data_IF_234882855125
#
_entry.id   IF_234882855125
#
_cell.length_a   1.000
_cell.length_b   1.000
_cell.length_c   1.000
_cell.angle_alpha   90.00
_cell.angle_beta   90.00
_cell.angle_gamma   90.00
#
_symmetry.space_group_name_H-M   'P 1'
#
loop_
_entity.id
_entity.type
_entity.pdbx_description
1 polymer ?
#
# COMPACT_ATOMS: atom_id res chain seq x y z
N UNK A 1 28.59 42.79 4.67
CA UNK A 1 30.03 41.65 5.01
C UNK A 1 29.17 40.60 5.85
N UNK A 2 28.93 39.69 5.90
CA UNK A 2 28.36 39.05 7.21
C UNK A 2 27.04 38.05 6.89
N UNK A 3 27.50 36.36 6.98
CA UNK A 3 26.23 35.38 7.18
C UNK A 3 25.39 34.84 5.81
N UNK A 4 25.68 34.71 4.56
CA UNK A 4 25.40 34.02 4.01
C UNK A 4 26.05 32.60 3.63
N UNK A 5 26.72 31.65 4.54
CA UNK A 5 27.52 30.56 4.40
C UNK A 5 26.46 29.48 5.03
N UNK A 6 26.31 28.76 3.27
CA UNK A 6 26.12 27.44 3.32
C UNK A 6 24.78 26.78 4.47
N UNK A 7 23.77 25.97 3.19
CA UNK A 7 22.77 25.31 3.60
C UNK A 7 23.35 24.14 2.91
N UNK A 8 23.71 24.03 1.82
CA UNK A 8 23.96 22.70 1.13
C UNK A 8 25.53 22.25 2.10
N UNK A 9 26.24 22.89 2.98
CA UNK A 9 27.53 22.36 3.34
C UNK A 9 26.56 21.34 4.54
N UNK A 10 25.73 21.57 5.27
CA UNK A 10 24.84 20.90 6.05
C UNK A 10 24.22 19.30 6.02
N UNK A 11 24.13 19.23 4.93
CA UNK A 11 23.82 17.75 4.53
C UNK A 11 24.80 17.35 4.18
N UNK A 12 25.96 17.64 4.25
CA UNK A 12 27.06 16.55 3.96
C UNK A 12 27.85 16.99 5.46
N UNK A 13 28.01 15.87 6.68
CA UNK A 13 28.36 15.30 7.84
C UNK A 13 27.71 15.45 9.26
N UNK A 14 26.77 14.90 9.36
CA UNK A 14 25.96 14.57 10.62
C UNK A 14 25.15 13.12 10.64
N UNK A 15 25.06 12.38 9.47
CA UNK A 15 25.12 11.01 9.20
C UNK A 15 26.36 10.34 9.02
N UNK A 16 26.54 9.09 9.94
CA UNK A 16 27.62 8.49 9.95
C UNK A 16 27.28 7.82 8.04
N UNK A 17 28.44 7.61 7.76
CA UNK A 17 28.01 6.68 6.23
C UNK A 17 27.63 4.95 7.01
N UNK A 18 25.97 5.01 6.82
CA UNK A 18 25.59 4.11 6.79
C UNK A 18 25.65 2.93 5.39
N UNK A 19 26.20 1.43 5.77
CA UNK A 19 26.21 0.43 5.11
C UNK A 19 25.08 0.24 4.40
N UNK A 20 23.56 0.43 4.73
CA UNK A 20 22.82 0.25 4.14
C UNK A 20 22.26 0.19 3.04
N UNK A 21 21.89 -0.53 2.07
CA UNK A 21 21.18 0.01 0.75
C UNK A 21 20.54 0.94 0.37
N UNK A 22 19.61 1.53 1.58
CA UNK A 22 18.56 2.39 1.58
C UNK A 22 19.73 3.80 1.53
N UNK A 23 20.65 3.97 2.26
CA UNK A 23 21.72 5.13 2.11
C UNK A 23 22.42 5.57 1.30
N UNK A 24 23.07 3.95 0.25
CA UNK A 24 23.69 4.10 -0.77
C UNK A 24 22.94 4.33 -1.99
N UNK A 25 21.33 4.06 -2.08
CA UNK A 25 20.43 4.72 -3.05
C UNK A 25 20.19 6.10 -3.01
N UNK A 26 19.98 6.99 -1.41
CA UNK A 26 19.75 8.40 -1.17
C UNK A 26 20.78 8.78 -1.64
N UNK A 27 22.53 8.56 -1.53
CA UNK A 27 23.58 9.08 -2.02
C UNK A 27 23.35 9.33 -3.13
N UNK A 28 22.81 8.04 -4.16
CA UNK A 28 23.03 7.99 -5.70
C UNK A 28 21.69 9.22 -6.38
N UNK A 29 20.73 9.50 -5.57
CA UNK A 29 19.63 10.33 -6.06
C UNK A 29 20.25 11.77 -5.88
N UNK A 30 20.94 12.38 -4.49
CA UNK A 30 21.51 13.58 -4.14
C UNK A 30 22.58 13.52 -5.57
N UNK A 31 22.98 12.89 -6.41
CA UNK A 31 24.19 13.27 -6.93
C UNK A 31 23.34 13.51 -8.64
N UNK A 32 22.59 13.03 -8.43
CA UNK A 32 21.53 13.45 -9.48
C UNK A 32 21.10 14.83 -9.89
N UNK A 33 21.41 16.10 -8.89
CA UNK A 33 20.80 16.80 -8.89
C UNK A 33 22.03 17.89 -8.20
N UNK A 34 22.47 19.10 -8.72
CA UNK A 34 23.03 20.04 -8.62
C UNK A 34 23.02 20.06 -7.71
N UNK A 35 24.46 20.66 -6.65
CA UNK A 35 24.62 20.88 -5.45
C UNK A 35 24.38 22.55 -5.13
N UNK A 36 23.26 23.36 -5.84
CA UNK A 36 23.73 24.84 -5.67
C UNK A 36 22.25 25.50 -6.34
N UNK A 37 22.06 24.87 -7.30
CA UNK A 37 20.84 25.78 -8.38
C UNK A 37 19.50 24.20 -8.80
N UNK A 38 19.17 23.55 -7.79
CA UNK A 38 18.34 22.87 -8.44
C UNK A 38 18.33 22.25 -9.64
N UNK A 39 18.91 22.38 -10.19
CA UNK A 39 19.48 21.80 -11.57
C UNK A 39 19.26 20.47 -12.07
N UNK A 40 19.20 19.61 -12.78
CA UNK A 40 19.55 17.79 -12.91
C UNK A 40 20.75 18.21 -13.48
N UNK A 41 21.29 17.09 -12.27
CA UNK A 41 23.14 16.50 -13.67
C UNK A 41 23.05 15.93 -14.39
N UNK A 42 22.94 16.24 -15.73
CA UNK A 42 23.16 16.02 -17.03
C UNK A 42 23.91 14.54 -17.41
N UNK A 43 25.07 14.88 -17.04
CA UNK A 43 25.97 13.49 -17.10
C UNK A 43 26.08 12.38 -16.04
N UNK A 44 25.30 12.73 -14.96
CA UNK A 44 24.91 11.83 -13.90
C UNK A 44 23.54 10.74 -14.42
N UNK A 45 22.53 11.74 -15.08
CA UNK A 45 21.61 11.39 -15.45
C UNK A 45 21.77 10.02 -16.69
N UNK A 46 22.56 10.77 -17.41
CA UNK A 46 22.62 9.97 -18.74
C UNK A 46 23.37 8.77 -18.52
N UNK A 47 24.29 8.63 -17.43
CA UNK A 47 25.03 7.26 -16.84
C UNK A 47 24.07 5.85 -16.57
N UNK A 48 22.68 6.88 -15.62
CA UNK A 48 21.80 5.60 -14.96
C UNK A 48 20.60 5.79 -15.88
N UNK A 49 20.23 6.43 -16.63
CA UNK A 49 18.63 6.51 -17.35
C UNK A 49 18.82 6.46 -18.74
N UNK A 50 17.73 5.75 -19.35
CA UNK A 50 18.04 5.61 -20.86
C UNK A 50 17.27 6.81 -21.25
N UNK A 51 17.03 7.01 -22.82
CA UNK A 51 16.89 8.33 -23.32
C UNK A 51 15.46 8.56 -23.20
N UNK A 52 14.00 7.59 -23.48
CA UNK A 52 12.89 7.86 -22.87
C UNK A 52 12.82 8.35 -21.28
N UNK A 53 13.25 7.99 -20.22
CA UNK A 53 12.67 8.23 -18.92
C UNK A 53 14.22 9.69 -18.65
N UNK A 54 14.86 10.17 -19.48
CA UNK A 54 15.74 11.53 -19.47
C UNK A 54 14.92 12.32 -20.55
N UNK A 55 13.99 12.06 -21.13
CA UNK A 55 13.33 13.15 -21.30
C UNK A 55 12.02 13.49 -20.37
N UNK A 56 11.44 12.63 -19.27
CA UNK A 56 10.62 12.51 -18.65
C UNK A 56 10.89 13.52 -17.26
N UNK A 57 12.21 12.60 -17.18
CA UNK A 57 13.02 13.29 -15.67
C UNK A 57 13.03 15.14 -16.09
N UNK A 58 13.26 15.63 -17.47
CA UNK A 58 13.78 16.98 -17.53
C UNK A 58 12.78 17.55 -17.78
N UNK A 59 11.46 17.30 -17.59
CA UNK A 59 10.00 17.67 -17.68
C UNK A 59 9.61 17.94 -15.67
N UNK A 60 10.39 17.37 -14.98
CA UNK A 60 10.61 17.58 -13.47
C UNK A 60 11.28 18.63 -13.34
N UNK A 61 10.69 19.80 -13.14
CA UNK A 61 11.34 20.94 -12.18
C UNK A 61 11.78 20.67 -10.92
N UNK A 62 13.56 20.40 -11.47
CA UNK A 62 14.09 20.43 -9.42
C UNK A 62 13.64 21.40 -9.13
N UNK A 63 13.46 21.74 -7.54
CA UNK A 63 13.12 22.81 -6.40
C UNK A 63 14.21 23.62 -7.16
N UNK A 64 13.89 24.75 -7.25
CA UNK A 64 14.30 26.14 -7.10
C UNK A 64 14.75 26.87 -5.78
N UNK A 65 13.47 26.35 -5.21
CA UNK A 65 13.60 27.10 -3.65
C UNK A 65 14.73 26.20 -2.54
N UNK A 66 15.14 26.64 -1.55
CA UNK A 66 16.09 26.51 -0.50
C UNK A 66 14.95 25.43 0.70
N UNK A 67 14.32 25.05 0.58
CA UNK A 67 13.07 24.64 1.53
C UNK A 67 13.13 22.94 1.82
N UNK A 68 13.01 22.65 3.23
CA UNK A 68 13.23 21.36 2.85
C UNK A 68 12.00 20.54 2.86
N UNK A 69 12.75 19.41 2.32
CA UNK A 69 11.94 18.52 1.63
C UNK A 69 10.70 18.44 2.77
N UNK A 70 9.00 18.35 2.68
CA UNK A 70 8.21 17.66 3.50
C UNK A 70 7.25 16.64 2.67
N UNK A 71 6.93 15.28 3.65
CA UNK A 71 5.97 14.84 3.08
C UNK A 71 4.49 15.28 2.80
N UNK A 72 4.54 15.53 1.88
CA UNK A 72 2.95 15.89 1.36
C UNK A 72 1.96 14.90 0.97
N UNK A 73 0.63 14.77 1.05
CA UNK A 73 -0.45 14.02 1.01
C UNK A 73 -1.13 14.56 -0.20
N UNK A 74 -1.18 13.98 -1.43
CA UNK A 74 -1.54 14.33 -2.53
C UNK A 74 -3.23 14.49 -2.69
N UNK A 75 -3.69 13.98 -1.76
CA UNK A 75 -5.34 13.95 -1.89
C UNK A 75 -5.88 15.12 -0.74
N UNK A 76 -5.47 15.71 -0.23
CA UNK A 76 -5.37 17.39 0.56
C UNK A 76 -4.89 18.23 0.05
N UNK A 77 -5.84 19.70 -0.69
CA UNK A 77 -5.42 20.94 -0.76
C UNK A 77 -3.97 21.35 0.10
N UNK A 78 -3.55 21.30 1.02
CA UNK A 78 -2.64 21.76 2.12
C UNK A 78 -1.55 20.53 1.87
N UNK A 79 -1.71 19.48 1.43
CA UNK A 79 -1.16 18.66 1.47
C UNK A 79 -0.42 17.91 2.98
N UNK A 80 -1.47 17.90 4.07
CA UNK A 80 -1.39 17.45 5.04
C UNK A 80 -2.21 16.05 5.02
N UNK A 81 -1.55 15.36 6.21
CA UNK A 81 -2.51 14.13 6.11
C UNK A 81 -3.47 14.03 6.80
N UNK A 82 -4.68 13.81 6.38
CA UNK A 82 -6.25 13.54 7.73
C UNK A 82 -6.54 12.29 7.49
N UNK A 83 -7.00 11.56 8.55
CA UNK A 83 -7.82 10.23 9.03
C UNK A 83 -8.94 10.18 8.39
N UNK A 84 -9.91 10.84 8.51
CA UNK A 84 -11.44 10.95 8.05
C UNK A 84 -11.13 11.19 6.73
N UNK A 85 -10.59 12.23 5.59
CA UNK A 85 -10.28 11.69 3.99
C UNK A 85 -9.93 10.60 3.59
N UNK A 86 -8.94 9.93 4.44
CA UNK A 86 -8.08 9.03 4.07
C UNK A 86 -9.08 7.76 3.73
N UNK A 87 -10.55 7.53 4.82
CA UNK A 87 -10.68 6.77 5.64
C UNK A 87 -12.25 6.79 4.25
N UNK A 88 -12.45 8.29 4.45
CA UNK A 88 -13.36 8.30 2.59
C UNK A 88 -13.28 8.01 1.32
N UNK A 89 -11.79 8.25 1.12
CA UNK A 89 -11.16 7.63 -0.23
C UNK A 89 -11.11 5.84 -0.13
N UNK A 90 -10.72 5.58 0.90
CA UNK A 90 -10.43 4.03 0.86
C UNK A 90 -12.12 3.45 0.85
N UNK A 91 -12.86 4.10 1.57
CA UNK A 91 -14.41 3.60 1.19
C UNK A 91 -14.73 3.96 -0.32
N UNK A 92 -14.69 5.03 -0.95
CA UNK A 92 -14.88 5.57 -1.83
C UNK A 92 -14.19 3.99 -3.05
N UNK A 93 -13.21 3.81 -2.96
CA UNK A 93 -12.57 2.79 -3.43
C UNK A 93 -12.59 1.57 -3.40
N UNK A 94 -13.68 1.51 -2.38
CA UNK A 94 -14.30 0.23 -1.87
C UNK A 94 -15.41 -0.06 -2.63
N UNK A 95 -16.40 0.94 -3.16
CA UNK A 95 -17.79 0.90 -3.55
C UNK A 95 -17.81 -0.02 -4.97
N UNK A 96 -16.72 -0.03 -5.71
CA UNK A 96 -16.59 -1.37 -6.45
C UNK A 96 -16.12 -2.45 -6.01
N UNK A 97 -16.21 -3.28 -4.62
CA UNK A 97 -17.12 -4.29 -4.19
C UNK A 97 -18.29 -4.71 -4.20
N UNK A 98 -19.41 -5.10 -4.52
CA UNK A 98 -20.64 -5.76 -4.47
C UNK A 98 -20.80 -5.60 -2.58
N UNK A 99 -21.26 -4.54 -2.59
CA UNK A 99 -21.66 -4.19 -0.73
C UNK A 99 -22.50 -4.73 -0.85
N UNK A 100 -22.32 -5.72 0.07
CA UNK A 100 -23.52 -6.47 0.87
C UNK A 100 -24.39 -5.99 1.25
N UNK A 101 -25.72 -5.70 1.08
CA UNK A 101 -26.95 -4.89 1.08
C UNK A 101 -27.37 -5.31 2.89
N UNK A 102 -26.52 -5.96 3.57
CA UNK A 102 -26.56 -6.96 5.18
C UNK A 102 -26.03 -5.74 5.64
N UNK A 103 -27.01 -5.50 6.49
CA UNK A 103 -26.99 -4.39 7.46
C UNK A 103 -26.52 -5.29 9.00
N UNK A 104 -24.94 -4.70 8.77
CA UNK A 104 -23.87 -5.19 10.01
C UNK A 104 -24.69 -5.09 11.18
N UNK A 105 -25.30 -3.69 12.03
CA UNK A 105 -25.99 -3.50 13.08
C UNK A 105 -27.14 -4.62 13.64
N UNK A 106 -27.61 -5.10 12.29
CA UNK A 106 -28.31 -6.59 13.09
C UNK A 106 -27.77 -7.51 13.48
N UNK A 107 -26.76 -7.94 13.07
CA UNK A 107 -25.67 -8.70 13.44
C UNK A 107 -25.49 -8.88 14.96
N UNK A 108 -24.79 -7.62 15.31
CA UNK A 108 -24.97 -7.06 16.67
C UNK A 108 -25.80 -7.02 17.82
N UNK A 109 -27.22 -7.09 17.35
CA UNK A 109 -28.11 -7.38 18.15
C UNK A 109 -29.08 -8.42 18.29
N UNK A 110 -27.85 -9.52 18.13
CA UNK A 110 -29.03 -11.01 18.29
C UNK A 110 -28.06 -11.19 19.69
N UNK A 111 -28.60 -11.18 20.39
CA UNK A 111 -28.48 -11.99 22.16
C UNK A 111 -27.93 -13.48 21.79
N UNK A 112 -26.70 -12.97 21.57
CA UNK A 112 -25.59 -14.83 21.34
C UNK A 112 -24.43 -14.04 21.49
N UNK A 113 -23.46 -14.83 22.51
CA UNK A 113 -22.06 -14.38 22.63
C UNK A 113 -21.26 -13.95 21.67
N UNK A 114 -20.80 -13.01 22.08
CA UNK A 114 -19.65 -12.28 21.10
C UNK A 114 -18.86 -13.32 20.07
N UNK A 115 -18.21 -13.93 21.00
CA UNK A 115 -17.34 -15.34 19.80
C UNK A 115 -18.45 -15.65 18.49
N UNK A 116 -19.83 -15.69 18.93
CA UNK A 116 -20.84 -16.27 17.59
C UNK A 116 -20.72 -14.60 16.31
N UNK A 117 -20.84 -14.06 17.20
CA UNK A 117 -21.23 -12.81 16.24
C UNK A 117 -20.03 -12.78 15.74
N UNK A 118 -18.68 -12.29 16.02
CA UNK A 118 -17.66 -12.06 15.63
C UNK A 118 -17.10 -13.31 14.42
N UNK A 119 -17.61 -14.74 14.87
CA UNK A 119 -17.35 -16.00 14.10
C UNK A 119 -18.55 -15.71 12.78
N UNK A 120 -19.49 -14.94 12.60
CA UNK A 120 -20.13 -14.88 11.61
C UNK A 120 -19.89 -14.26 10.79
N UNK A 121 -19.49 -12.85 11.52
CA UNK A 121 -19.05 -11.87 10.98
C UNK A 121 -17.88 -11.72 10.08
N UNK A 122 -16.96 -12.72 10.28
CA UNK A 122 -15.88 -13.09 9.68
C UNK A 122 -15.99 -14.27 8.21
N UNK A 123 -17.14 -14.52 8.93
CA UNK A 123 -17.69 -15.85 7.76
C UNK A 123 -18.63 -15.31 6.73
N UNK A 124 -19.24 -14.11 6.74
CA UNK A 124 -19.62 -13.18 6.08
C UNK A 124 -19.18 -12.55 5.14
N UNK A 125 -18.16 -11.77 5.78
CA UNK A 125 -17.05 -11.07 4.89
C UNK A 125 -15.51 -12.01 4.24
N UNK A 126 -16.03 -13.41 4.03
CA UNK A 126 -14.79 -13.92 3.39
C UNK A 126 -13.39 -13.48 4.42
N UNK A 127 -13.75 -13.66 5.50
CA UNK A 127 -12.51 -13.55 6.47
C UNK A 127 -11.73 -14.98 6.75
N UNK A 128 -12.88 -16.17 6.81
CA UNK A 128 -12.03 -17.04 7.44
C UNK A 128 -11.19 -17.74 6.86
N UNK A 129 -10.24 -18.41 7.16
CA UNK A 129 -8.76 -18.93 6.68
C UNK A 129 -8.91 -20.15 6.08
N UNK A 130 -10.23 -20.24 5.25
CA UNK A 130 -10.61 -21.12 4.15
C UNK A 130 -9.67 -21.51 2.67
N UNK A 131 -9.02 -22.22 2.46
CA UNK A 131 -8.23 -22.83 0.70
C UNK A 131 -8.66 -21.56 -0.06
N UNK A 132 -9.99 -21.60 -0.40
CA UNK A 132 -10.28 -21.02 -1.32
C UNK A 132 -9.95 -19.43 -0.86
N UNK A 133 -10.29 -18.56 0.22
CA UNK A 133 -10.01 -17.10 0.53
C UNK A 133 -8.59 -17.16 0.43
N UNK A 134 -7.63 -18.25 1.22
CA UNK A 134 -5.94 -17.58 1.21
C UNK A 134 -5.72 -17.83 -0.41
N UNK A 135 -6.26 -18.39 -1.49
CA UNK A 135 -5.90 -18.48 -3.03
C UNK A 135 -6.39 -17.16 -3.23
N UNK A 136 -7.60 -16.81 -2.94
CA UNK A 136 -7.97 -15.28 -3.18
C UNK A 136 -7.18 -13.89 -2.69
N UNK A 137 -6.76 -14.42 -2.07
CA UNK A 137 -5.30 -13.36 -1.40
C UNK A 137 -4.07 -13.31 -1.97
N UNK A 138 -3.99 -14.47 -3.24
CA UNK A 138 -2.57 -14.43 -3.56
C UNK A 138 -1.81 -15.86 -3.14
N UNK A 139 -2.31 -16.42 -2.37
CA UNK A 139 -1.32 -17.88 -1.66
C UNK A 139 -1.82 -18.40 -2.92
N UNK A 140 -0.78 -19.36 -3.38
CA UNK A 140 -0.66 -20.24 -4.23
C UNK A 140 -0.62 -21.60 -3.60
N UNK A 141 -1.87 -21.91 -3.38
CA UNK A 141 -2.45 -23.50 -2.18
C UNK A 141 -3.52 -23.82 -3.18
N UNK A 142 -3.82 -25.59 -3.02
CA UNK A 142 -4.75 -26.30 -3.34
C UNK A 142 -6.22 -25.60 -2.71
N UNK A 143 -6.99 -25.58 -3.54
CA UNK A 143 -7.99 -24.23 -3.29
C UNK A 143 -9.35 -25.82 -3.22
N UNK A 144 -8.80 -27.01 -3.41
CA UNK A 144 -10.21 -28.25 -2.56
C UNK A 144 -10.39 -28.35 -1.64
N UNK A 145 -11.23 -29.24 -1.67
CA UNK A 145 -11.80 -29.42 0.16
C UNK A 145 -10.91 -30.52 0.62
N UNK A 146 -10.34 -30.35 1.85
CA UNK A 146 -9.66 -31.57 2.62
C UNK A 146 -10.40 -32.85 2.77
N UNK A 147 -11.74 -32.75 2.79
CA UNK A 147 -12.35 -33.93 2.77
C UNK A 147 -12.60 -34.46 1.14
N UNK A 148 -11.96 -34.31 0.57
CA UNK A 148 -11.73 -35.09 -0.18
C UNK A 148 -13.43 -35.09 -1.40
N UNK A 149 -14.28 -34.36 -1.12
CA UNK A 149 -15.68 -33.87 -1.92
C UNK A 149 -15.68 -32.92 -3.71
N UNK A 150 -14.31 -33.35 -4.09
CA UNK A 150 -14.09 -32.59 -4.98
C UNK A 150 -14.50 -31.09 -5.27
N UNK A 151 -15.07 -30.63 -4.19
CA UNK A 151 -15.77 -29.82 -4.37
C UNK A 151 -14.31 -28.42 -3.86
N UNK A 152 -14.73 -27.12 -4.25
CA UNK A 152 -13.40 -26.17 -3.34
C UNK A 152 -14.09 -25.93 -2.10
N UNK A 153 -12.99 -25.54 -1.50
CA UNK A 153 -13.20 -25.24 0.50
C UNK A 153 -13.68 -23.75 0.47
N UNK A 154 -15.19 -23.13 0.21
CA UNK A 154 -15.87 -22.15 0.30
C UNK A 154 -16.43 -22.19 1.84
N UNK A 155 -17.06 -20.81 1.71
CA UNK A 155 -17.86 -20.95 3.14
C UNK A 155 -19.61 -21.54 3.01
N UNK A 156 -19.94 -21.25 1.67
CA UNK A 156 -21.00 -21.87 1.32
C UNK A 156 -21.19 -23.25 1.72
N UNK A 157 -20.06 -24.19 0.79
CA UNK A 157 -19.26 -25.64 0.87
C UNK A 157 -19.49 -26.15 2.06
N UNK A 158 -18.85 -25.24 3.57
CA UNK A 158 -18.59 -25.49 4.83
C UNK A 158 -19.29 -25.61 5.63
N UNK A 159 -20.16 -24.58 5.33
CA UNK A 159 -21.59 -24.33 6.33
C UNK A 159 -22.83 -24.31 5.84
N UNK A 160 -22.66 -24.37 4.30
CA UNK A 160 -24.53 -24.42 3.99
C UNK A 160 -24.92 -26.38 3.19
N UNK A 161 -23.83 -26.16 2.64
CA UNK A 161 -23.88 -27.27 1.30
C UNK A 161 -23.50 -28.53 1.81
N UNK A 162 -23.71 -28.95 3.07
CA UNK A 162 -23.19 -30.52 3.62
C UNK A 162 -24.48 -31.05 3.37
N UNK A 163 -24.85 -31.52 2.10
CA UNK A 163 -26.02 -32.29 1.56
C UNK A 163 -25.06 -33.57 1.12
N UNK A 164 -24.85 -34.49 1.74
CA UNK A 164 -24.32 -35.98 1.86
C UNK A 164 -24.33 -36.19 -0.02
N UNK A 165 -23.16 -36.27 -0.99
CA UNK A 165 -23.16 -36.83 -1.85
C UNK A 165 -23.43 -38.15 -1.69
N UNK A 166 -24.25 -39.08 -2.95
CA UNK A 166 -24.54 -40.84 -1.91
C UNK A 166 -23.38 -41.61 -2.37
N UNK A 167 -22.98 -42.45 -1.76
CA UNK A 167 -21.92 -43.44 -1.69
C UNK A 167 -22.25 -44.26 -2.99
N UNK A 168 -21.32 -44.34 -4.19
CA UNK A 168 -21.43 -45.43 -4.93
C UNK A 168 -20.60 -46.65 -4.51
#
# INVERSE_FOLDING_TARGET
>A
MGKYKSCFQNYKLQAKPSSSPLWKRLCKAASLVTDYLGYWNEANLAQVYNSHNLARIRDIVASHTNVEDRLVWTRTNHGEFNVEKSYEILSNDTYNLPSSSFKWQNLWKIPLPQKILHFWWKNLNKGLPLRANLARRGLQIPTGCPHGCGALETEEHLFKDFESQPQN
#
